data_IF_752459584366
#
_entry.id   IF_752459584366
#
_cell.length_a   1.000
_cell.length_b   1.000
_cell.length_c   1.000
_cell.angle_alpha   90.00
_cell.angle_beta   90.00
_cell.angle_gamma   90.00
#
_symmetry.space_group_name_H-M   'P 1'
#
loop_
_entity.id
_entity.type
_entity.pdbx_description
1 polymer ?
#
# COMPACT_ATOMS: atom_id res chain seq x y z
N UNK A 1 -18.20 52.66 -13.63
CA UNK A 1 -19.74 51.55 -13.75
C UNK A 1 -19.05 50.26 -13.02
N UNK A 2 -19.97 49.57 -12.15
CA UNK A 2 -19.33 47.79 -12.18
C UNK A 2 -19.64 46.76 -13.29
N UNK A 3 -19.00 46.33 -12.92
CA UNK A 3 -19.21 44.84 -13.61
C UNK A 3 -18.93 43.41 -13.45
N UNK A 4 -19.70 43.14 -12.10
CA UNK A 4 -19.10 41.86 -11.27
C UNK A 4 -19.39 40.35 -12.29
N UNK A 5 -18.54 39.77 -12.53
CA UNK A 5 -18.59 38.68 -13.41
C UNK A 5 -17.64 37.61 -12.02
N UNK A 6 -18.91 36.95 -11.12
CA UNK A 6 -18.36 35.78 -10.69
C UNK A 6 -18.18 34.42 -11.19
N UNK A 7 -16.98 34.25 -11.24
CA UNK A 7 -16.48 33.01 -11.85
C UNK A 7 -16.22 31.84 -10.57
N UNK A 8 -17.45 30.81 -10.70
CA UNK A 8 -17.51 29.96 -9.75
C UNK A 8 -16.06 29.46 -10.11
N UNK A 9 -15.47 28.95 -8.68
CA UNK A 9 -14.39 27.98 -8.44
C UNK A 9 -14.82 26.51 -8.71
N UNK A 10 -14.34 25.77 -9.55
CA UNK A 10 -14.07 24.58 -9.15
C UNK A 10 -13.16 23.90 -8.57
N UNK A 11 -13.81 23.52 -6.72
CA UNK A 11 -12.83 22.59 -6.50
C UNK A 11 -12.65 21.76 -7.00
N UNK A 12 -11.13 22.01 -7.68
CA UNK A 12 -10.30 20.91 -8.55
C UNK A 12 -10.35 19.94 -7.38
N UNK A 13 -10.88 18.86 -6.65
CA UNK A 13 -9.90 17.46 -5.78
C UNK A 13 -9.02 17.36 -6.42
N UNK A 14 -7.84 17.55 -5.51
CA UNK A 14 -6.09 17.29 -5.86
C UNK A 14 -6.75 15.61 -5.60
N UNK A 15 -6.78 14.93 -6.83
CA UNK A 15 -6.24 13.38 -6.45
C UNK A 15 -4.85 13.48 -6.20
N UNK A 16 -4.41 12.72 -4.86
CA UNK A 16 -3.12 12.56 -4.55
C UNK A 16 -2.49 11.82 -5.45
N UNK A 17 -1.87 12.13 -6.08
CA UNK A 17 -1.00 11.68 -7.28
C UNK A 17 -0.28 10.56 -6.84
N UNK A 18 -0.63 8.99 -6.74
CA UNK A 18 0.61 8.33 -5.75
C UNK A 18 1.75 8.31 -6.90
N UNK A 19 2.97 8.30 -6.01
CA UNK A 19 4.31 8.25 -7.14
C UNK A 19 3.97 7.21 -7.70
N UNK A 20 5.21 7.20 -8.91
CA UNK A 20 4.61 6.04 -10.19
C UNK A 20 6.31 5.80 -10.26
N UNK A 21 6.69 4.62 -10.45
CA UNK A 21 7.78 4.40 -10.56
C UNK A 21 7.95 2.73 -11.86
N UNK A 22 8.97 3.27 -12.65
CA UNK A 22 8.90 1.50 -13.48
C UNK A 22 10.77 1.83 -13.67
N UNK A 23 10.69 -0.07 -13.99
CA UNK A 23 11.81 -0.22 -14.19
C UNK A 23 12.46 -1.23 -15.97
N UNK A 24 13.07 -0.32 -16.71
CA UNK A 24 12.95 -0.85 -17.55
C UNK A 24 14.46 -1.36 -18.20
N UNK A 25 14.52 -2.14 -18.83
CA UNK A 25 15.74 -2.95 -19.51
C UNK A 25 15.58 -3.01 -20.81
N UNK A 26 16.68 -1.94 -21.78
CA UNK A 26 16.27 -2.17 -23.01
C UNK A 26 15.12 -1.79 -23.49
N UNK A 27 13.93 -2.43 -24.08
CA UNK A 27 12.76 -2.31 -24.72
C UNK A 27 11.55 -2.70 -24.16
N UNK A 28 11.88 -3.50 -22.61
CA UNK A 28 11.27 -4.13 -22.00
C UNK A 28 11.07 -3.37 -20.38
N UNK A 29 9.37 -3.37 -20.08
CA UNK A 29 9.18 -3.11 -18.67
C UNK A 29 9.26 -4.08 -18.33
N UNK A 30 10.09 -4.29 -16.63
CA UNK A 30 9.85 -5.37 -15.71
C UNK A 30 9.40 -5.31 -14.80
N UNK A 31 9.26 -3.93 -14.31
CA UNK A 31 8.44 -3.43 -13.10
C UNK A 31 7.75 -2.28 -13.14
N UNK A 32 6.43 -2.33 -12.78
CA UNK A 32 5.31 -1.07 -12.78
C UNK A 32 5.21 -0.92 -11.11
N UNK A 33 5.49 -0.22 -10.33
CA UNK A 33 5.03 0.57 -9.39
C UNK A 33 4.37 1.58 -9.13
N UNK A 34 3.05 1.43 -8.19
CA UNK A 34 2.65 2.86 -7.96
C UNK A 34 2.51 2.52 -5.89
N UNK A 35 2.74 3.83 -5.57
CA UNK A 35 2.47 3.60 -3.90
C UNK A 35 2.77 5.35 -3.14
N UNK A 36 2.15 5.44 -2.48
CA UNK A 36 2.88 6.60 -1.31
C UNK A 36 2.97 5.67 -0.42
N UNK A 37 4.27 6.34 0.02
CA UNK A 37 5.64 5.64 0.87
C UNK A 37 5.38 6.91 2.44
N UNK A 38 5.33 6.20 3.38
CA UNK A 38 5.31 6.21 4.77
C UNK A 38 5.89 5.76 5.61
N UNK A 39 6.77 6.15 6.44
CA UNK A 39 7.52 5.24 7.22
C UNK A 39 7.96 6.14 8.48
N UNK A 40 8.23 5.06 9.22
CA UNK A 40 8.35 4.95 11.05
C UNK A 40 9.87 4.35 11.38
N UNK A 41 11.20 5.22 11.51
CA UNK A 41 12.77 4.71 11.83
C UNK A 41 12.95 4.89 13.39
N UNK A 42 13.57 4.05 14.15
CA UNK A 42 13.80 4.44 14.95
C UNK A 42 15.51 4.16 14.85
N UNK A 43 16.51 5.47 15.61
CA UNK A 43 18.08 5.62 15.95
C UNK A 43 18.34 6.41 17.01
N UNK A 44 19.23 6.05 17.81
CA UNK A 44 20.04 6.36 18.72
C UNK A 44 20.75 8.16 18.33
N UNK A 45 20.25 9.20 19.16
CA UNK A 45 21.06 10.46 19.20
C UNK A 45 22.59 10.08 20.05
N UNK A 46 23.35 11.53 19.73
CA UNK A 46 24.57 11.50 20.24
C UNK A 46 24.22 11.35 21.97
N UNK A 47 23.25 11.47 22.43
CA UNK A 47 23.09 11.52 24.02
C UNK A 47 22.98 10.12 24.62
N UNK A 48 22.86 8.94 23.60
CA UNK A 48 22.65 7.91 23.80
C UNK A 48 20.74 7.43 24.03
N UNK A 49 19.85 8.50 24.01
CA UNK A 49 18.44 8.38 23.98
C UNK A 49 18.14 7.90 22.31
N UNK A 50 17.18 6.73 22.56
CA UNK A 50 16.36 6.14 21.75
C UNK A 50 15.14 7.04 20.66
N UNK A 51 15.61 7.52 19.66
CA UNK A 51 14.61 8.20 19.11
C UNK A 51 13.83 7.57 17.46
N UNK A 52 12.47 8.15 17.65
CA UNK A 52 11.18 7.32 16.36
C UNK A 52 11.45 8.44 16.18
N UNK A 53 11.91 8.63 14.16
CA UNK A 53 11.53 9.29 13.16
C UNK A 53 10.79 8.88 12.26
N UNK A 54 9.52 9.77 11.62
CA UNK A 54 8.59 9.96 11.07
C UNK A 54 8.75 10.46 9.79
N UNK A 55 8.46 9.34 8.75
CA UNK A 55 9.03 9.98 7.20
C UNK A 55 8.05 9.92 6.10
N UNK A 56 7.74 10.83 5.29
CA UNK A 56 7.29 10.45 3.67
C UNK A 56 8.33 10.31 2.93
N UNK A 57 7.96 9.91 1.72
CA UNK A 57 8.81 9.55 0.90
C UNK A 57 8.46 10.69 -0.31
N UNK A 58 9.37 12.21 -0.60
CA UNK A 58 9.41 12.71 -1.93
C UNK A 58 10.74 12.17 -2.59
N UNK A 59 9.93 11.25 -3.88
CA UNK A 59 11.17 10.87 -4.45
C UNK A 59 11.76 11.59 -5.10
N UNK A 60 13.49 11.61 -4.79
CA UNK A 60 14.62 12.09 -6.10
C UNK A 60 14.73 11.35 -7.32
N UNK A 61 14.47 10.02 -7.02
CA UNK A 61 14.99 9.37 -8.26
C UNK A 61 14.73 7.76 -7.98
N UNK A 62 14.79 6.75 -9.04
CA UNK A 62 14.73 5.89 -8.79
C UNK A 62 15.55 4.56 -9.89
N UNK A 63 16.03 3.66 -9.44
CA UNK A 63 16.85 2.98 -10.23
C UNK A 63 16.52 1.17 -10.10
N UNK A 64 16.84 0.21 -11.01
CA UNK A 64 16.42 -0.93 -11.17
C UNK A 64 16.82 -2.00 -12.08
N UNK A 65 16.83 -3.13 -11.89
CA UNK A 65 17.07 -4.39 -12.62
C UNK A 65 16.40 -5.13 -13.33
N UNK A 66 16.29 -5.74 -14.10
CA UNK A 66 15.26 -6.98 -14.29
C UNK A 66 16.17 -8.39 -14.36
N UNK A 67 17.18 -8.34 -14.22
CA UNK A 67 18.06 -9.42 -13.87
C UNK A 67 18.99 -9.25 -13.24
N UNK A 68 18.64 -9.70 -11.93
CA UNK A 68 19.96 -9.74 -11.17
C UNK A 68 20.01 -11.30 -10.09
N UNK A 69 20.92 -11.51 -9.63
CA UNK A 69 21.08 -12.51 -8.77
C UNK A 69 21.44 -12.30 -7.22
N UNK A 70 20.23 -12.70 -6.38
CA UNK A 70 20.30 -12.46 -4.89
C UNK A 70 20.53 -13.99 -4.30
N UNK A 71 20.72 -14.12 -3.46
CA UNK A 71 20.14 -15.13 -2.34
C UNK A 71 20.33 -16.99 -3.17
N UNK A 72 20.80 -17.03 -4.72
CA UNK A 72 20.69 -17.77 -5.67
C UNK A 72 19.34 -18.17 -6.17
N UNK A 73 18.78 -16.61 -6.51
CA UNK A 73 17.81 -16.47 -7.24
C UNK A 73 17.87 -15.94 -8.40
N UNK A 74 16.94 -15.90 -9.28
CA UNK A 74 17.03 -14.42 -10.15
C UNK A 74 15.84 -13.60 -9.74
N UNK A 75 16.08 -12.28 -9.55
CA UNK A 75 15.52 -11.41 -8.92
C UNK A 75 15.14 -10.26 -9.64
N UNK A 76 14.30 -9.49 -9.84
CA UNK A 76 14.33 -8.24 -9.89
C UNK A 76 14.37 -7.09 -8.97
N UNK A 77 14.88 -5.68 -8.91
CA UNK A 77 14.61 -5.13 -7.57
C UNK A 77 14.48 -3.96 -8.29
N UNK A 78 13.42 -2.55 -7.61
CA UNK A 78 13.30 -1.51 -7.38
C UNK A 78 13.96 -0.66 -6.32
N UNK A 79 14.88 0.22 -6.42
CA UNK A 79 15.30 1.16 -5.59
C UNK A 79 15.17 2.32 -5.48
N UNK A 80 14.44 3.05 -4.88
CA UNK A 80 13.92 4.84 -4.59
C UNK A 80 14.79 5.33 -3.78
N UNK A 81 15.27 6.41 -4.92
CA UNK A 81 16.19 7.19 -3.76
C UNK A 81 15.24 8.38 -3.55
N UNK A 82 15.42 8.89 -2.31
CA UNK A 82 14.38 9.89 -1.57
C UNK A 82 15.05 11.06 -0.23
N UNK A 83 14.74 11.59 -0.23
CA UNK A 83 14.97 12.47 0.89
C UNK A 83 13.80 12.77 1.87
N UNK A 84 13.98 12.58 2.60
CA UNK A 84 12.70 12.10 3.99
C UNK A 84 12.01 13.30 4.55
N UNK A 85 10.69 13.55 4.14
CA UNK A 85 10.35 15.34 4.58
C UNK A 85 10.40 16.43 3.81
N UNK A 86 11.13 16.19 2.48
CA UNK A 86 11.34 17.32 1.87
C UNK A 86 12.71 18.31 2.91
N UNK A 87 13.45 17.32 3.90
CA UNK A 87 14.82 17.74 4.37
C UNK A 87 15.86 18.38 3.41
N UNK A 88 15.91 19.14 3.59
CA UNK A 88 16.87 20.29 2.74
C UNK A 88 18.30 20.31 3.60
N UNK A 89 19.04 18.98 3.23
CA UNK A 89 20.48 18.66 3.81
C UNK A 89 21.61 20.06 3.54
N UNK A 90 22.58 20.20 4.20
CA UNK A 90 23.55 20.76 4.23
C UNK A 90 23.99 20.69 2.37
N UNK A 91 25.00 21.41 1.92
CA UNK A 91 25.76 21.22 1.10
C UNK A 91 26.67 20.40 0.63
N UNK A 92 27.17 19.72 1.68
CA UNK A 92 28.02 18.87 1.89
C UNK A 92 27.23 17.30 1.97
N UNK A 93 26.27 17.02 2.62
CA UNK A 93 25.38 15.72 2.67
C UNK A 93 24.19 16.00 1.54
N UNK A 94 24.27 16.97 0.38
CA UNK A 94 23.00 16.82 0.06
C UNK A 94 22.96 15.34 -1.30
N UNK A 95 23.75 14.92 -1.46
CA UNK A 95 24.19 14.09 -2.00
C UNK A 95 24.02 12.36 -1.83
N UNK A 96 23.76 12.27 -0.53
CA UNK A 96 23.58 11.14 0.34
C UNK A 96 21.95 10.65 0.43
N UNK A 97 21.35 10.71 -0.09
CA UNK A 97 19.79 10.26 -0.25
C UNK A 97 19.56 8.83 -0.08
N UNK A 98 18.35 8.81 1.15
CA UNK A 98 17.83 7.32 1.90
C UNK A 98 17.78 6.87 0.52
N UNK A 99 17.39 5.46 0.67
CA UNK A 99 17.28 4.22 0.06
C UNK A 99 16.47 3.27 0.19
N UNK A 100 15.03 2.92 -0.52
CA UNK A 100 14.66 1.76 -0.11
C UNK A 100 14.77 1.13 -1.41
N UNK A 101 14.90 -0.29 -1.27
CA UNK A 101 15.28 -1.30 -2.40
C UNK A 101 14.28 -2.31 -2.36
N UNK A 102 13.52 -2.66 -2.93
CA UNK A 102 12.40 -3.93 -3.01
C UNK A 102 12.94 -5.01 -4.17
N UNK A 103 13.29 -6.52 -3.77
CA UNK A 103 13.65 -7.56 -4.58
C UNK A 103 12.44 -8.28 -4.63
N UNK A 104 11.85 -8.67 -5.81
CA UNK A 104 10.85 -9.41 -6.36
C UNK A 104 11.53 -10.62 -6.69
N UNK A 105 11.39 -11.77 -6.55
CA UNK A 105 11.62 -12.90 -7.05
C UNK A 105 10.42 -13.34 -7.51
N UNK A 106 10.45 -14.55 -8.82
CA UNK A 106 9.47 -15.59 -9.36
C UNK A 106 8.89 -16.32 -8.21
N UNK A 107 7.64 -16.23 -7.84
CA UNK A 107 6.67 -17.15 -7.35
C UNK A 107 6.77 -18.41 -8.07
N UNK A 108 6.10 -19.18 -7.77
CA UNK A 108 5.51 -20.67 -8.22
C UNK A 108 4.55 -20.67 -9.81
N UNK A 109 4.50 -20.64 -10.45
CA UNK A 109 3.55 -20.78 -11.85
C UNK A 109 3.38 -19.23 -12.22
N UNK A 110 4.33 -18.64 -12.84
CA UNK A 110 4.15 -17.26 -13.23
C UNK A 110 4.35 -15.99 -12.43
N UNK A 111 3.47 -16.54 -11.10
CA UNK A 111 3.55 -15.41 -10.22
C UNK A 111 4.99 -14.50 -9.62
N UNK A 112 4.88 -13.48 -9.21
CA UNK A 112 5.65 -12.96 -8.53
C UNK A 112 5.74 -12.66 -6.97
N UNK A 113 6.53 -12.37 -6.22
CA UNK A 113 6.49 -12.22 -4.72
C UNK A 113 7.54 -11.43 -4.37
N UNK A 114 7.61 -10.67 -2.97
CA UNK A 114 8.66 -9.81 -2.47
C UNK A 114 9.31 -10.80 -2.09
N UNK A 115 10.74 -10.98 -2.42
CA UNK A 115 11.90 -11.62 -1.94
C UNK A 115 12.71 -10.95 -0.41
N UNK A 116 12.67 -9.95 -0.63
CA UNK A 116 13.68 -9.10 0.27
C UNK A 116 13.32 -7.32 0.23
N UNK A 117 13.76 -7.00 1.20
CA UNK A 117 13.71 -5.39 1.29
C UNK A 117 14.46 -4.83 1.90
N UNK A 118 15.08 -3.59 1.93
CA UNK A 118 16.23 -2.92 2.58
C UNK A 118 15.49 -1.04 2.55
N UNK A 119 16.53 -0.93 3.55
CA UNK A 119 15.66 0.69 3.82
C UNK A 119 17.52 1.18 3.95
N UNK A 120 18.27 1.89 3.36
CA UNK A 120 19.48 2.26 3.71
C UNK A 120 18.97 4.19 4.45
N UNK A 121 19.24 4.71 5.25
CA UNK A 121 19.15 5.77 6.12
C UNK A 121 20.46 6.58 5.96
N UNK A 122 20.86 8.02 6.00
CA UNK A 122 21.59 8.46 5.78
C UNK A 122 20.82 9.89 6.70
N UNK A 123 22.12 9.57 8.01
CA UNK A 123 21.54 10.62 9.29
C UNK A 123 22.00 12.20 9.50
N UNK A 124 21.11 13.08 8.64
CA UNK A 124 21.97 14.01 8.64
C UNK A 124 22.32 14.94 9.57
N UNK A 125 23.17 16.18 9.80
CA UNK A 125 23.65 17.01 10.95
C UNK A 125 22.57 17.47 12.01
N UNK A 126 21.35 17.78 10.81
CA UNK A 126 20.07 18.45 11.93
C UNK A 126 19.37 17.51 12.88
N UNK A 127 19.50 15.70 12.47
CA UNK A 127 19.13 14.84 13.37
C UNK A 127 20.05 14.27 14.84
N UNK A 128 21.20 15.13 14.81
CA UNK A 128 21.88 14.72 15.73
C UNK A 128 22.35 13.09 16.16
N UNK A 129 22.05 12.36 15.22
CA UNK A 129 22.24 10.57 15.28
C UNK A 129 23.76 10.28 15.67
N UNK A 130 23.89 9.15 16.69
CA UNK A 130 24.83 8.40 17.06
C UNK A 130 25.93 8.01 15.84
N UNK A 131 25.63 7.56 15.26
CA UNK A 131 25.92 7.11 13.36
C UNK A 131 25.15 7.84 12.64
N UNK A 132 26.21 8.10 11.06
CA UNK A 132 26.09 9.06 10.02
C UNK A 132 25.05 8.30 9.29
N UNK A 133 25.07 6.69 9.28
CA UNK A 133 24.35 5.90 8.20
C UNK A 133 23.89 4.58 9.19
N UNK A 134 22.92 4.03 8.69
CA UNK A 134 22.18 2.43 9.02
C UNK A 134 21.43 2.06 8.09
N UNK A 135 21.63 0.64 7.93
CA UNK A 135 20.74 0.34 6.53
C UNK A 135 19.90 -0.81 7.88
N UNK A 136 18.72 -0.51 7.63
CA UNK A 136 17.62 -1.45 8.51
C UNK A 136 17.41 -2.60 7.28
N UNK A 137 17.53 -3.78 7.66
CA UNK A 137 16.78 -4.92 7.44
C UNK A 137 15.64 -5.80 7.77
N UNK A 138 14.94 -6.12 6.14
CA UNK A 138 13.28 -6.85 7.15
C UNK A 138 13.67 -7.66 8.39
N UNK A 139 12.68 -7.31 8.85
CA UNK A 139 12.49 -8.54 10.33
C UNK A 139 11.83 -9.79 9.74
N UNK A 140 11.91 -11.00 10.50
CA UNK A 140 12.27 -12.24 10.49
C UNK A 140 10.66 -12.75 10.85
N UNK A 141 9.74 -11.43 11.79
CA UNK A 141 8.78 -11.27 11.96
C UNK A 141 7.23 -10.92 10.90
N UNK A 142 8.40 -10.35 9.69
CA UNK A 142 8.02 -9.77 8.44
C UNK A 142 6.95 -10.73 7.82
N UNK A 143 5.61 -10.28 8.24
CA UNK A 143 4.57 -10.84 6.92
C UNK A 143 4.33 -9.78 5.71
N UNK A 144 5.06 -10.33 4.91
CA UNK A 144 4.68 -9.71 3.15
C UNK A 144 3.75 -10.18 2.74
N UNK A 145 2.55 -9.88 2.46
CA UNK A 145 1.41 -10.11 1.40
C UNK A 145 1.77 -9.93 -0.12
N UNK A 146 3.24 -9.06 -0.68
CA UNK A 146 3.04 -8.43 -1.50
C UNK A 146 3.57 -9.32 -2.74
N UNK A 147 2.12 -9.97 -3.69
CA UNK A 147 3.05 -10.84 -4.71
C UNK A 147 1.57 -10.98 -5.49
N UNK A 148 1.68 -11.58 -6.78
CA UNK A 148 -0.03 -12.03 -7.72
C UNK A 148 0.43 -13.28 -8.12
N UNK A 149 -0.81 -13.70 -8.79
CA UNK A 149 -0.39 -14.90 -9.96
C UNK A 149 -0.85 -14.64 -11.12
N UNK A 150 -0.36 -15.50 -11.88
CA UNK A 150 -0.13 -15.44 -13.53
C UNK A 150 0.25 -14.24 -13.76
N UNK A 151 -0.27 -13.23 -14.65
CA UNK A 151 -0.14 -12.17 -15.33
C UNK A 151 -0.78 -11.14 -14.60
N UNK A 152 -0.97 -11.35 -13.31
CA UNK A 152 -1.96 -10.22 -12.39
C UNK A 152 -1.00 -8.95 -11.91
N UNK A 153 -1.01 -8.04 -11.69
CA UNK A 153 -0.57 -6.98 -10.48
C UNK A 153 -1.20 -7.28 -9.19
N UNK A 154 -0.42 -7.13 -8.45
CA UNK A 154 -0.95 -7.03 -6.97
C UNK A 154 -1.37 -5.40 -6.32
N UNK A 155 -3.21 -5.23 -5.49
CA UNK A 155 -3.05 -4.26 -5.81
C UNK A 155 -3.29 -3.92 -4.25
N UNK A 156 -3.51 -3.30 -2.93
CA UNK A 156 -3.82 -3.34 -1.67
C UNK A 156 -3.62 -1.43 -1.36
N UNK A 157 -5.20 -1.38 -0.27
CA UNK A 157 -4.66 -0.09 0.75
C UNK A 157 -4.02 0.51 1.31
N UNK A 158 -3.02 -0.85 2.03
CA UNK A 158 -2.27 -0.27 3.06
C UNK A 158 -1.16 -1.91 3.16
N UNK A 159 0.20 -1.84 2.67
CA UNK A 159 1.30 -2.83 2.57
C UNK A 159 2.48 -2.60 3.60
N UNK A 160 2.46 -2.60 5.20
CA UNK A 160 3.65 -2.61 5.56
C UNK A 160 4.41 -3.38 5.59
N UNK A 161 5.86 -2.99 5.43
CA UNK A 161 7.58 -3.71 5.64
C UNK A 161 7.63 -3.28 6.73
N UNK A 162 7.90 -4.51 7.12
CA UNK A 162 8.31 -4.39 8.81
C UNK A 162 10.08 -5.15 8.85
N UNK A 163 10.39 -3.93 9.32
CA UNK A 163 12.26 -3.74 9.36
C UNK A 163 12.26 -4.39 11.15
N UNK A 164 14.42 -4.72 11.37
CA UNK A 164 14.57 -4.49 12.44
C UNK A 164 14.36 -3.03 12.84
N UNK A 165 13.60 -2.58 13.78
CA UNK A 165 13.79 -1.17 14.46
C UNK A 165 13.18 -0.25 13.57
N UNK A 166 12.29 -0.18 12.19
CA UNK A 166 11.78 0.28 11.28
C UNK A 166 10.52 -0.16 10.68
N UNK A 167 9.63 0.57 10.46
CA UNK A 167 8.46 0.33 9.48
C UNK A 167 7.88 0.88 8.45
N UNK A 168 8.17 0.34 7.28
CA UNK A 168 7.43 1.28 6.19
C UNK A 168 6.22 0.96 5.63
N UNK A 169 5.07 2.05 5.11
CA UNK A 169 3.52 1.48 4.64
C UNK A 169 3.62 1.92 3.11
N UNK A 170 3.51 1.27 2.70
CA UNK A 170 2.98 1.25 0.89
C UNK A 170 1.89 1.35 0.80
N UNK A 171 1.04 2.96 0.78
CA UNK A 171 -0.45 3.08 0.34
C UNK A 171 -0.63 2.86 -0.53
N UNK A 172 -2.08 2.32 -0.94
CA UNK A 172 -2.84 2.48 -2.22
C UNK A 172 -1.47 1.68 -3.49
N UNK A 173 -1.18 0.98 -2.95
CA UNK A 173 -0.33 0.27 -3.58
C UNK A 173 -1.02 -0.30 -4.89
N UNK A 174 -0.13 -0.18 -5.98
CA UNK A 174 -0.26 -1.25 -7.03
C UNK A 174 1.10 -1.36 -7.62
N UNK A 175 1.09 -3.25 -7.89
CA UNK A 175 2.42 -3.47 -8.55
C UNK A 175 2.77 -4.62 -9.18
N UNK A 176 3.52 -4.87 -10.29
CA UNK A 176 4.12 -5.56 -11.14
C UNK A 176 5.06 -5.78 -11.27
N UNK A 177 5.54 -7.20 -11.09
CA UNK A 177 6.96 -7.35 -11.56
C UNK A 177 6.98 -8.38 -12.35
N UNK A 178 8.07 -8.97 -12.94
CA UNK A 178 8.21 -10.06 -13.77
C UNK A 178 7.28 -9.93 -14.87
N UNK A 179 7.06 -8.32 -14.89
CA UNK A 179 6.49 -7.79 -16.41
C UNK A 179 7.04 -7.93 -17.92
N UNK A 180 6.26 -8.38 -19.03
CA UNK A 180 7.03 -8.11 -20.18
C UNK A 180 6.21 -7.31 -20.73
N UNK A 181 6.05 -5.75 -20.64
CA UNK A 181 5.63 -4.85 -20.66
C UNK A 181 6.10 -3.52 -21.89
N UNK A 182 5.37 -2.87 -23.22
CA UNK A 182 5.86 -2.25 -23.74
C UNK A 182 5.78 -0.58 -23.40
N UNK A 183 5.35 -0.32 -21.82
CA UNK A 183 4.93 0.66 -21.78
C UNK A 183 5.47 0.63 -20.13
N UNK A 184 5.75 2.23 -19.60
CA UNK A 184 6.46 2.17 -18.08
C UNK A 184 4.94 2.53 -17.43
N UNK A 185 3.61 2.30 -17.99
CA UNK A 185 2.25 2.04 -16.67
C UNK A 185 2.04 1.00 -17.23
N UNK A 186 0.95 0.81 -16.60
CA UNK A 186 0.01 -0.34 -16.03
C UNK A 186 -0.87 -0.77 -17.58
N UNK A 187 -0.84 -1.64 -17.84
CA UNK A 187 -1.64 -2.11 -19.14
C UNK A 187 -3.38 -1.88 -18.65
N UNK A 188 -3.78 -1.24 -19.68
CA UNK A 188 -5.61 -1.01 -19.43
C UNK A 188 -6.46 -2.02 -19.21
N UNK A 189 -6.14 -3.28 -19.51
CA UNK A 189 -6.89 -4.23 -19.05
C UNK A 189 -6.24 -5.24 -18.11
N UNK A 190 -5.33 -4.38 -16.84
CA UNK A 190 -4.36 -5.50 -16.25
C UNK A 190 -5.29 -5.21 -15.26
N UNK A 191 -5.57 -6.82 -14.98
CA UNK A 191 -6.21 -7.77 -13.62
C UNK A 191 -5.55 -7.19 -12.45
N UNK A 192 -6.18 -7.18 -10.91
CA UNK A 192 -4.99 -6.80 -9.86
C UNK A 192 -5.82 -7.85 -9.18
N UNK A 193 -4.66 -8.75 -8.33
CA UNK A 193 -5.23 -9.19 -7.04
C UNK A 193 -5.13 -8.63 -5.79
N UNK A 194 -6.76 -8.76 -4.87
CA UNK A 194 -6.39 -7.59 -3.80
C UNK A 194 -5.67 -8.48 -2.18
N UNK A 195 -4.93 -7.78 -1.34
CA UNK A 195 -4.44 -8.43 0.02
C UNK A 195 -5.81 -8.72 0.52
N UNK A 196 -5.27 -9.56 1.34
CA UNK A 196 -6.33 -9.91 2.48
C UNK A 196 -6.98 -9.01 3.38
N UNK A 197 -6.84 -7.80 3.30
CA UNK A 197 -7.46 -6.73 4.29
C UNK A 197 -8.28 -5.83 3.28
N UNK A 198 -7.95 -5.89 1.83
CA UNK A 198 -9.13 -5.18 1.56
C UNK A 198 -10.53 -6.18 0.88
N UNK A 199 -10.09 -7.43 0.34
CA UNK A 199 -11.08 -8.97 0.28
C UNK A 199 -11.47 -8.92 1.60
N UNK A 200 -11.75 -8.88 2.89
CA UNK A 200 -11.85 -8.83 4.31
C UNK A 200 -13.45 -7.44 3.95
N UNK A 201 -12.95 -6.26 3.51
CA UNK A 201 -14.00 -5.50 3.21
C UNK A 201 -14.91 -6.08 2.24
N UNK A 202 -14.66 -6.11 1.05
CA UNK A 202 -15.61 -7.10 0.22
C UNK A 202 -16.66 -8.01 0.44
N UNK A 203 -15.92 -8.98 1.36
CA UNK A 203 -16.74 -10.19 1.72
C UNK A 203 -17.85 -9.50 2.96
N UNK A 204 -17.56 -8.40 3.51
CA UNK A 204 -18.75 -8.14 4.86
C UNK A 204 -20.17 -7.80 4.58
N UNK A 205 -20.34 -7.38 3.02
CA UNK A 205 -21.33 -6.80 2.85
C UNK A 205 -22.19 -8.22 2.40
N UNK A 206 -22.09 -9.52 2.19
CA UNK A 206 -22.58 -10.20 2.33
C UNK A 206 -23.33 -10.54 3.37
N UNK A 207 -22.48 -10.41 4.23
CA UNK A 207 -22.79 -11.37 5.74
C UNK A 207 -23.89 -10.31 5.91
N UNK A 208 -23.93 -8.72 6.02
CA UNK A 208 -24.79 -8.26 6.31
C UNK A 208 -26.31 -8.19 5.85
N UNK A 209 -26.08 -8.18 4.48
CA UNK A 209 -27.15 -8.62 3.97
C UNK A 209 -28.08 -9.48 4.23
N UNK A 210 -27.48 -10.17 5.00
CA UNK A 210 -27.97 -11.83 5.32
C UNK A 210 -28.93 -11.68 6.60
N UNK A 211 -27.96 -11.21 7.33
CA UNK A 211 -28.48 -10.75 9.08
C UNK A 211 -29.71 -10.05 8.53
N UNK A 212 -29.31 -8.58 7.64
CA UNK A 212 -30.62 -8.23 7.70
C UNK A 212 -32.23 -8.74 7.57
N UNK A 213 -32.13 -9.07 6.19
CA UNK A 213 -32.87 -10.30 5.48
C UNK A 213 -33.20 -11.38 6.78
N UNK A 214 -32.66 -12.16 7.52
CA UNK A 214 -33.31 -12.57 7.93
C UNK A 214 -33.72 -12.64 9.48
N UNK A 215 -33.49 -11.28 9.83
CA UNK A 215 -34.10 -9.99 10.80
C UNK A 215 -35.14 -9.58 10.57
N UNK A 216 -35.53 -9.78 8.96
CA UNK A 216 -37.38 -9.08 8.26
C UNK A 216 -38.00 -10.34 8.24
N UNK A 217 -37.48 -11.20 8.07
CA UNK A 217 -38.30 -12.56 8.01
C UNK A 217 -38.97 -12.73 9.79
N UNK A 218 -37.75 -12.97 10.58
CA UNK A 218 -38.16 -12.97 11.70
C UNK A 218 -39.48 -12.53 12.52
N UNK A 219 -39.42 -11.30 11.95
CA UNK A 219 -40.21 -9.95 12.47
C UNK A 219 -41.49 -9.95 12.27
N UNK A 220 -41.62 -10.54 10.97
CA UNK A 220 -42.88 -10.86 10.01
C UNK A 220 -43.42 -11.85 10.91
N UNK A 221 -42.74 -12.78 10.89
CA UNK A 221 -43.22 -14.66 11.64
C UNK A 221 -43.54 -13.96 12.65
N UNK A 222 -43.23 -12.99 13.55
CA UNK A 222 -43.70 -12.51 15.12
C UNK A 222 -44.74 -12.07 15.09
N UNK A 223 -44.92 -10.77 14.38
CA UNK A 223 -45.93 -9.91 13.65
C UNK A 223 -47.17 -10.88 13.01
N UNK A 224 -46.69 -12.12 12.18
CA UNK A 224 -48.34 -12.67 11.75
C UNK A 224 -48.48 -13.93 13.33
N UNK A 225 -47.48 -13.97 13.87
CA UNK A 225 -48.41 -15.05 14.69
C UNK A 225 -48.99 -14.17 16.00
N UNK A 226 -48.61 -13.05 16.43
CA UNK A 226 -49.07 -12.14 17.38
C UNK A 226 -50.81 -12.18 16.60
N UNK A 227 -50.87 -11.19 15.51
CA UNK A 227 -52.15 -11.14 14.45
C UNK A 227 -52.77 -12.58 14.19
N UNK A 228 -52.76 -13.39 13.98
CA UNK A 228 -53.32 -14.98 13.91
C UNK A 228 -53.94 -15.13 15.52
N UNK A 229 -52.94 -14.69 16.79
CA UNK A 229 -53.46 -15.25 18.23
C UNK A 229 -54.60 -14.16 18.17
N UNK A 230 -54.63 -12.94 17.80
CA UNK A 230 -55.60 -12.06 18.14
C UNK A 230 -57.00 -12.59 17.41
N UNK A 231 -56.99 -13.10 15.88
CA UNK A 231 -58.08 -13.12 15.17
C UNK A 231 -58.81 -14.51 15.50
N UNK A 232 -58.00 -15.46 16.04
CA UNK A 232 -58.94 -16.49 17.30
C UNK A 232 -59.65 -15.93 18.20
N UNK A 233 -59.21 -14.50 18.54
CA UNK A 233 -60.16 -14.41 19.75
C UNK A 233 -61.79 -13.51 19.48
N UNK A 234 -61.77 -13.35 18.37
CA UNK A 234 -62.74 -12.78 17.95
C UNK A 234 -63.49 -13.75 17.09
N UNK A 235 -63.74 -14.62 17.38
CA UNK A 235 -64.28 -15.87 16.21
C UNK A 235 -65.87 -16.16 17.18
N UNK A 236 -65.51 -16.14 18.23
CA UNK A 236 -66.68 -16.64 19.22
C UNK A 236 -67.75 -15.74 19.84
N UNK A 237 -68.77 -14.99 19.04
CA UNK A 237 -69.66 -13.92 19.23
C UNK A 237 -70.33 -13.51 18.25
N UNK A 238 -71.16 -15.18 17.82
CA UNK A 238 -72.26 -14.68 16.43
C UNK A 238 -73.12 -15.62 16.62
N UNK A 239 -74.36 -15.31 17.43
CA UNK A 239 -75.82 -16.16 17.48
C UNK A 239 -75.55 -17.27 18.17
#
# INVERSE_FOLDING_TARGET
MAGSGKRWGACVAGVAVADHWSVQEGAEVCIVMEANITGKLKYNEVTNETVEYSFNVTTTGSRGKCHEARKNESVQYLEIEFLPNDIKPPMKEAQNFWKLTVWFAPGHEQTFRVQDFELYAFFYSPMNASEQERTYIRSDHAEVEIGAEEKNGFKCSDSPLSFIDATVNLKNLRVIAFANLNSTDFPSEQQFEQCSLDARTSDIVPIIVGACLAGLVIAVLIAYLVGRARAKRQGYASV
#
